data_IF_903775834347
#
_entry.id   IF_903775834347
#
_cell.length_a   1.000
_cell.length_b   1.000
_cell.length_c   1.000
_cell.angle_alpha   90.00
_cell.angle_beta   90.00
_cell.angle_gamma   90.00
#
_symmetry.space_group_name_H-M   'P 1'
#
loop_
_entity.id
_entity.type
_entity.pdbx_description
1 polymer ?
#
# COMPACT_ATOMS: atom_id res chain seq x y z
N UNK A 1 11.43 -1.60 -1.00
CA UNK A 1 10.00 -0.49 -1.61
C UNK A 1 10.87 0.97 -1.59
N UNK A 2 11.36 1.44 0.21
CA UNK A 2 11.49 2.95 -0.32
C UNK A 2 12.71 3.29 -0.88
N UNK A 3 13.98 2.28 -0.67
CA UNK A 3 14.78 2.40 -1.54
C UNK A 3 14.74 2.51 -3.48
N UNK A 4 13.57 1.95 -3.62
CA UNK A 4 13.30 2.03 -5.16
C UNK A 4 12.58 3.31 -5.38
N UNK A 5 11.57 3.92 -4.39
CA UNK A 5 11.08 5.14 -4.59
C UNK A 5 11.60 6.29 -4.84
N UNK A 6 13.17 6.16 -3.38
CA UNK A 6 13.97 7.20 -3.88
C UNK A 6 15.24 7.81 -5.39
N UNK A 7 15.39 5.85 -5.19
CA UNK A 7 15.85 6.03 -7.16
C UNK A 7 15.03 6.19 -8.19
N UNK A 8 13.81 6.34 -7.59
CA UNK A 8 13.13 7.21 -8.78
C UNK A 8 12.67 8.06 -8.76
N UNK A 9 13.13 9.09 -7.41
CA UNK A 9 13.08 10.82 -7.46
C UNK A 9 14.17 11.06 -7.83
N UNK A 10 15.06 10.49 -7.91
CA UNK A 10 16.63 10.96 -7.78
C UNK A 10 16.87 11.26 -9.54
N UNK A 11 16.41 10.36 -10.01
CA UNK A 11 16.35 9.79 -11.67
C UNK A 11 15.61 10.94 -11.69
N UNK A 12 14.36 11.10 -11.29
CA UNK A 12 13.40 12.32 -11.83
C UNK A 12 14.06 14.06 -11.85
N UNK A 13 14.52 13.73 -10.54
CA UNK A 13 15.18 15.44 -10.05
C UNK A 13 16.71 15.45 -11.01
N UNK A 14 17.71 14.50 -11.57
CA UNK A 14 18.44 14.27 -12.57
C UNK A 14 17.85 15.39 -13.83
N UNK A 15 16.80 14.48 -14.11
CA UNK A 15 16.10 15.06 -15.94
C UNK A 15 15.55 16.40 -15.49
N UNK A 16 15.65 16.56 -14.59
CA UNK A 16 14.77 17.89 -14.34
C UNK A 16 15.91 18.93 -14.14
N UNK A 17 17.16 18.74 -13.29
CA UNK A 17 18.25 19.31 -13.04
C UNK A 17 18.39 19.55 -14.74
N UNK A 18 19.12 18.87 -15.87
CA UNK A 18 19.38 19.20 -17.04
C UNK A 18 18.71 19.44 -17.95
N UNK A 19 17.25 19.56 -17.72
CA UNK A 19 16.59 19.88 -18.88
C UNK A 19 15.52 21.02 -18.29
N UNK A 20 15.49 21.18 -17.13
CA UNK A 20 14.52 22.51 -16.25
C UNK A 20 15.42 23.98 -16.95
N UNK A 21 14.43 25.04 -17.13
CA UNK A 21 15.13 26.58 -17.25
C UNK A 21 15.54 27.33 -16.48
N UNK A 22 16.67 26.66 -16.13
CA UNK A 22 17.27 27.61 -14.74
C UNK A 22 17.73 28.76 -15.08
N UNK A 23 17.33 30.08 -14.28
CA UNK A 23 17.18 31.24 -15.04
C UNK A 23 17.64 32.22 -13.75
N UNK A 24 18.45 33.14 -13.68
CA UNK A 24 18.99 34.54 -12.92
C UNK A 24 17.39 35.42 -12.60
N UNK A 25 16.59 35.53 -11.93
CA UNK A 25 15.55 36.14 -11.25
C UNK A 25 15.97 37.39 -10.55
N UNK A 26 15.20 38.54 -10.52
CA UNK A 26 15.65 39.86 -9.89
C UNK A 26 14.35 39.69 -8.71
N UNK A 27 14.59 39.85 -7.71
CA UNK A 27 13.45 39.76 -6.83
C UNK A 27 14.16 40.62 -5.34
N UNK A 28 13.03 42.25 -5.51
CA UNK A 28 12.95 43.21 -4.24
C UNK A 28 14.54 43.48 -4.45
N UNK A 29 14.95 44.05 -5.63
CA UNK A 29 16.62 44.46 -5.87
C UNK A 29 17.73 43.07 -5.41
N UNK A 30 17.74 42.10 -5.44
CA UNK A 30 18.47 40.86 -4.70
C UNK A 30 18.29 40.59 -6.27
N UNK A 31 19.33 39.54 -6.89
CA UNK A 31 19.84 38.70 -7.83
C UNK A 31 19.54 37.08 -7.21
N UNK A 32 18.71 36.47 -7.60
CA UNK A 32 18.30 34.78 -7.61
C UNK A 32 18.80 34.35 -8.67
N UNK A 33 20.44 33.68 -8.51
CA UNK A 33 21.08 32.74 -9.19
C UNK A 33 20.41 31.17 -9.33
N UNK A 34 20.24 30.63 -10.28
CA UNK A 34 19.62 29.21 -10.76
C UNK A 34 18.23 29.01 -10.12
N UNK A 35 17.57 29.75 -10.49
CA UNK A 35 15.95 29.06 -9.91
C UNK A 35 14.84 29.36 -10.80
N UNK A 36 14.04 29.01 -10.73
CA UNK A 36 12.73 28.49 -11.44
C UNK A 36 11.54 28.99 -10.51
N UNK A 37 10.54 29.54 -11.26
CA UNK A 37 9.53 29.80 -10.75
C UNK A 37 8.22 28.98 -10.76
N UNK A 38 7.21 28.88 -9.72
CA UNK A 38 5.94 27.82 -9.68
C UNK A 38 5.59 27.74 -10.56
N UNK A 39 5.21 28.31 -11.56
CA UNK A 39 4.59 28.48 -12.52
C UNK A 39 5.31 27.30 -14.21
N UNK A 40 6.38 28.01 -14.24
CA UNK A 40 7.46 27.19 -14.90
C UNK A 40 7.82 25.65 -14.63
N UNK A 41 7.97 25.36 -13.11
CA UNK A 41 8.08 23.91 -12.90
C UNK A 41 6.94 23.14 -13.12
N UNK A 42 5.67 24.00 -12.67
CA UNK A 42 4.73 22.79 -12.79
C UNK A 42 4.42 22.32 -14.56
N UNK A 43 4.45 23.74 -15.28
CA UNK A 43 3.99 23.67 -16.53
C UNK A 43 5.10 22.23 -17.17
N UNK A 44 6.42 22.96 -17.07
CA UNK A 44 7.40 21.90 -16.99
C UNK A 44 7.48 20.36 -17.01
N UNK A 45 7.03 20.27 -15.67
CA UNK A 45 6.69 18.94 -14.86
C UNK A 45 5.30 17.96 -15.67
N UNK A 46 4.43 18.66 -16.26
CA UNK A 46 3.38 18.58 -16.97
C UNK A 46 3.61 17.92 -17.98
N UNK A 47 4.20 18.68 -19.01
CA UNK A 47 5.20 18.01 -20.31
C UNK A 47 6.17 17.37 -19.74
N UNK A 48 7.06 17.05 -19.03
CA UNK A 48 8.01 15.61 -18.63
C UNK A 48 7.25 14.25 -18.61
N UNK A 49 6.63 14.67 -17.46
CA UNK A 49 5.45 13.51 -17.45
C UNK A 49 4.12 12.93 -17.75
N UNK A 50 4.27 13.70 -18.99
CA UNK A 50 2.39 14.09 -19.64
C UNK A 50 1.43 13.41 -18.99
N UNK A 51 1.19 14.45 -17.56
CA UNK A 51 -0.10 14.95 -17.59
C UNK A 51 -0.98 15.42 -18.01
N UNK A 52 -2.32 14.74 -18.06
CA UNK A 52 -3.36 15.39 -18.57
C UNK A 52 -4.16 16.87 -17.50
N UNK A 53 -3.90 16.68 -16.26
CA UNK A 53 -3.91 17.76 -15.39
C UNK A 53 -3.11 18.29 -14.51
N UNK A 54 -2.86 19.44 -14.74
CA UNK A 54 -2.24 20.37 -13.80
C UNK A 54 -2.21 19.94 -12.77
N UNK A 55 -3.31 20.16 -12.10
CA UNK A 55 -3.20 19.11 -10.57
C UNK A 55 -2.26 18.24 -10.58
N UNK A 56 -2.36 17.70 -11.16
CA UNK A 56 -1.20 16.35 -10.64
C UNK A 56 0.47 16.50 -11.25
N UNK A 57 0.56 17.45 -12.03
CA UNK A 57 1.94 17.81 -12.24
C UNK A 57 2.19 18.95 -10.38
N UNK A 58 1.27 19.51 -9.88
CA UNK A 58 1.42 20.42 -8.72
C UNK A 58 1.74 19.77 -7.69
N UNK A 59 0.74 18.97 -7.77
CA UNK A 59 0.76 17.74 -7.03
C UNK A 59 2.47 16.84 -6.41
N UNK A 60 3.21 16.39 -8.02
CA UNK A 60 4.51 16.03 -7.65
C UNK A 60 5.59 17.13 -7.38
N UNK A 61 5.24 18.34 -7.82
CA UNK A 61 6.41 19.21 -7.47
C UNK A 61 5.98 19.31 -5.88
N UNK A 62 4.89 19.39 -5.48
CA UNK A 62 4.93 19.29 -3.59
C UNK A 62 5.07 18.37 -3.20
N UNK A 63 5.42 16.87 -3.53
CA UNK A 63 5.76 15.82 -2.91
C UNK A 63 7.57 16.18 -3.40
N UNK A 64 8.26 16.60 -4.58
CA UNK A 64 9.41 16.83 -4.16
C UNK A 64 10.02 17.68 -3.65
N UNK A 65 9.31 18.67 -3.50
CA UNK A 65 9.85 19.90 -2.24
C UNK A 65 9.70 19.03 -0.98
N UNK A 66 8.67 18.36 -0.41
CA UNK A 66 8.50 17.74 0.81
C UNK A 66 9.83 16.75 0.98
N UNK A 67 9.72 15.63 0.09
CA UNK A 67 11.22 15.18 0.47
C UNK A 67 12.51 15.61 0.47
N UNK A 68 12.30 17.31 -0.24
CA UNK A 68 13.96 18.10 -0.14
C UNK A 68 14.24 18.07 -1.77
N UNK A 69 14.15 17.14 -2.65
CA UNK A 69 14.67 17.67 -4.16
C UNK A 69 14.62 19.32 -4.69
N UNK A 70 14.04 19.76 -3.82
CA UNK A 70 13.12 21.12 -4.70
C UNK A 70 13.74 22.00 -2.84
N UNK A 71 13.23 23.36 -2.84
CA UNK A 71 12.81 24.03 -1.80
C UNK A 71 12.74 25.58 -2.72
N UNK A 72 11.92 26.31 -1.64
CA UNK A 72 11.28 27.58 -2.24
C UNK A 72 12.73 28.75 -1.62
N UNK A 73 12.94 29.71 -2.36
CA UNK A 73 13.93 30.58 -1.93
C UNK A 73 13.67 31.20 -0.94
N UNK A 74 12.72 32.14 -0.58
CA UNK A 74 12.23 33.53 -0.13
C UNK A 74 11.26 33.12 1.24
N UNK A 75 10.39 32.75 1.36
CA UNK A 75 9.22 32.26 1.95
C UNK A 75 9.49 30.52 1.83
N UNK A 76 9.43 30.34 3.36
CA UNK A 76 9.13 28.69 3.42
C UNK A 76 8.05 28.53 3.59
N UNK A 77 7.47 26.96 2.66
CA UNK A 77 6.37 26.77 2.32
C UNK A 77 6.73 24.91 1.85
N UNK A 78 5.36 24.49 2.71
CA UNK A 78 5.59 22.66 2.79
C UNK A 78 4.86 22.74 1.20
N UNK A 79 4.04 23.45 0.34
CA UNK A 79 3.47 23.32 -1.19
C UNK A 79 4.52 24.25 -1.61
N UNK A 80 3.90 23.48 -3.00
CA UNK A 80 4.56 24.07 -4.27
C UNK A 80 3.47 25.06 -4.87
N UNK A 81 3.76 26.31 -5.05
CA UNK A 81 2.22 27.19 -5.23
C UNK A 81 2.63 27.76 -7.32
N UNK A 82 1.45 27.33 -7.53
CA UNK A 82 1.49 27.53 -9.47
C UNK A 82 1.82 29.67 -9.26
N UNK A 83 2.63 29.81 -8.75
CA UNK A 83 3.11 31.46 -9.29
C UNK A 83 4.65 31.67 -9.29
N UNK A 84 4.52 33.49 -9.25
CA UNK A 84 5.84 33.55 -9.42
C UNK A 84 6.84 33.15 -8.24
N UNK A 85 6.12 32.35 -7.25
CA UNK A 85 7.21 32.00 -5.72
C UNK A 85 8.65 31.44 -6.49
N UNK A 86 9.59 31.11 -6.33
CA UNK A 86 10.96 30.95 -6.70
C UNK A 86 11.20 29.98 -6.10
N UNK A 87 11.90 28.52 -6.70
CA UNK A 87 12.04 27.43 -6.21
C UNK A 87 13.59 27.28 -6.84
N UNK A 88 14.28 26.23 -5.98
CA UNK A 88 15.60 25.52 -6.38
C UNK A 88 16.09 24.37 -6.44
N UNK A 89 16.28 23.74 -7.17
CA UNK A 89 16.54 22.40 -7.26
C UNK A 89 17.55 22.10 -5.83
N UNK A 90 17.65 20.97 -5.37
CA UNK A 90 18.98 21.01 -4.55
C UNK A 90 19.91 19.68 -5.00
N UNK A 91 21.23 19.98 -4.22
CA UNK A 91 22.21 19.40 -4.86
C UNK A 91 22.04 17.57 -4.70
N UNK A 92 22.54 16.97 -5.31
CA UNK A 92 22.49 15.12 -5.36
C UNK A 92 23.23 14.77 -4.21
N UNK A 93 24.07 15.87 -3.32
CA UNK A 93 24.55 14.87 -2.51
C UNK A 93 23.69 15.38 -0.95
N UNK A 94 23.09 16.64 -1.43
CA UNK A 94 21.85 16.52 0.21
C UNK A 94 20.54 15.68 -0.55
N UNK A 95 20.55 14.94 -1.84
CA UNK A 95 19.67 13.85 -1.37
C UNK A 95 18.95 12.88 -0.63
N UNK A 96 18.22 12.59 0.01
CA UNK A 96 17.29 11.35 0.80
C UNK A 96 18.47 10.03 0.88
N UNK A 97 18.41 9.93 -0.65
CA UNK A 97 19.39 8.54 -1.14
C UNK A 97 20.75 8.25 -0.59
N UNK A 98 20.94 9.47 -0.38
CA UNK A 98 22.32 9.75 0.53
C UNK A 98 22.69 9.84 1.56
N UNK A 99 21.90 10.99 2.03
CA UNK A 99 21.71 11.27 3.22
C UNK A 99 20.36 11.03 4.11
N UNK A 100 20.90 8.88 4.35
CA UNK A 100 19.97 8.43 4.88
C UNK A 100 19.30 8.36 6.44
N UNK A 101 21.01 9.08 7.10
CA UNK A 101 21.22 9.25 8.53
C UNK A 101 21.24 10.79 8.54
N UNK A 102 20.74 11.70 9.58
CA UNK A 102 21.27 12.89 9.61
C UNK A 102 21.67 12.67 11.14
N UNK A 103 22.97 12.94 11.33
CA UNK A 103 24.21 12.64 12.54
C UNK A 103 24.05 14.07 13.50
N UNK A 104 23.52 14.09 14.76
CA UNK A 104 23.75 15.28 15.73
C UNK A 104 25.31 15.45 15.67
N UNK A 105 26.03 15.51 15.20
CA UNK A 105 26.97 16.15 15.37
C UNK A 105 27.07 17.09 13.95
N UNK A 106 26.75 16.26 12.82
CA UNK A 106 26.94 17.47 11.74
C UNK A 106 25.74 18.25 11.76
N UNK A 107 24.94 18.26 12.25
CA UNK A 107 23.92 19.18 12.93
C UNK A 107 24.12 20.53 13.58
N UNK A 108 25.45 19.43 14.65
CA UNK A 108 25.50 20.97 15.50
C UNK A 108 26.76 21.65 14.90
N UNK A 109 27.44 21.18 13.74
CA UNK A 109 28.51 21.63 13.08
C UNK A 109 27.96 22.50 12.21
N UNK A 110 26.75 22.35 11.69
CA UNK A 110 25.93 23.69 10.73
C UNK A 110 24.98 25.23 11.78
N UNK A 111 25.00 24.25 12.39
CA UNK A 111 24.37 25.52 13.80
C UNK A 111 25.47 26.72 14.39
N UNK A 112 26.53 26.17 14.38
CA UNK A 112 27.53 26.53 15.09
C UNK A 112 28.31 27.51 14.16
N UNK A 113 28.33 27.11 12.83
CA UNK A 113 28.50 27.35 11.68
C UNK A 113 28.24 29.02 11.57
N UNK A 114 26.59 28.62 11.80
CA UNK A 114 25.78 30.11 11.91
C UNK A 114 26.09 30.80 12.32
N UNK A 115 26.51 30.34 13.89
CA UNK A 115 26.64 31.77 15.07
C UNK A 115 27.95 32.02 15.01
N UNK A 116 28.92 31.66 14.07
CA UNK A 116 30.47 32.41 13.70
C UNK A 116 29.98 33.42 13.05
N UNK A 117 29.00 33.52 11.90
CA UNK A 117 28.94 34.32 11.20
C UNK A 117 27.56 35.55 11.77
N UNK A 118 27.93 36.64 11.29
CA UNK A 118 26.89 38.24 11.08
C UNK A 118 25.68 37.37 11.37
N UNK A 119 24.82 37.73 12.78
CA UNK A 119 23.60 37.01 13.54
C UNK A 119 22.42 37.50 12.78
N UNK A 120 22.77 39.10 11.92
CA UNK A 120 21.31 39.88 11.38
C UNK A 120 21.11 39.13 9.92
N UNK A 121 21.91 38.51 9.62
CA UNK A 121 21.72 37.46 8.35
C UNK A 121 22.07 35.77 8.53
N UNK A 122 22.27 35.76 9.52
CA UNK A 122 22.51 33.87 9.86
C UNK A 122 22.81 33.16 11.35
N UNK A 123 21.39 34.40 12.10
CA UNK A 123 21.13 33.98 12.96
C UNK A 123 20.18 32.85 13.12
N UNK A 124 20.29 32.25 14.37
CA UNK A 124 19.59 30.88 14.42
C UNK A 124 17.76 31.35 14.90
N UNK A 125 16.80 30.46 14.14
CA UNK A 125 15.51 30.73 14.42
C UNK A 125 15.41 30.18 16.19
N UNK A 126 14.26 30.37 16.62
CA UNK A 126 14.16 30.04 18.39
C UNK A 126 14.52 28.39 18.18
N UNK A 127 13.82 27.82 17.65
CA UNK A 127 13.85 26.00 17.70
C UNK A 127 15.25 25.86 17.34
N UNK A 128 16.40 26.02 16.30
CA UNK A 128 17.57 26.49 16.39
C UNK A 128 18.48 26.99 17.58
N UNK A 129 18.16 27.72 17.97
CA UNK A 129 18.46 27.88 19.50
C UNK A 129 18.47 26.68 20.22
N UNK A 130 17.46 26.14 20.63
CA UNK A 130 17.20 25.27 21.43
C UNK A 130 17.50 24.06 20.84
N UNK A 131 18.00 23.74 19.75
CA UNK A 131 18.33 22.53 19.57
C UNK A 131 19.99 22.22 19.35
N UNK A 132 20.34 23.70 19.45
CA UNK A 132 22.11 24.36 19.93
C UNK A 132 22.12 24.24 21.10
N UNK A 133 21.09 24.64 22.02
CA UNK A 133 21.52 24.01 23.15
C UNK A 133 21.60 22.81 24.30
N UNK A 134 20.66 21.99 23.58
CA UNK A 134 20.36 20.77 23.52
C UNK A 134 21.69 19.69 22.98
N UNK A 135 22.04 19.90 21.65
CA UNK A 135 23.18 19.50 20.94
C UNK A 135 24.81 19.84 22.35
N UNK A 136 24.63 20.80 22.55
CA UNK A 136 25.83 21.66 22.90
C UNK A 136 26.03 20.37 24.73
N UNK A 137 24.71 20.16 25.54
CA UNK A 137 24.66 19.66 26.24
C UNK A 137 25.22 17.97 25.78
N UNK A 138 24.46 17.43 25.25
CA UNK A 138 24.51 15.95 24.55
C UNK A 138 26.15 15.91 23.90
N UNK A 139 26.43 16.78 23.30
CA UNK A 139 28.08 16.65 22.75
C UNK A 139 29.01 17.27 23.20
N UNK A 140 28.75 17.65 24.21
CA UNK A 140 29.96 18.94 25.05
C UNK A 140 31.40 18.04 24.83
N UNK A 141 31.65 16.78 24.96
CA UNK A 141 33.18 16.61 24.69
C UNK A 141 33.68 16.48 23.37
N UNK A 142 32.77 16.57 22.34
CA UNK A 142 33.65 16.51 20.78
C UNK A 142 33.01 18.49 20.45
N UNK A 143 32.77 18.65 21.81
CA UNK A 143 32.60 20.42 21.00
C UNK A 143 33.80 21.41 20.38
N UNK A 144 34.79 20.96 21.04
CA UNK A 144 36.23 21.58 19.94
C UNK A 144 36.14 20.70 18.99
N UNK A 145 35.99 19.56 18.80
CA UNK A 145 35.82 19.23 17.31
C UNK A 145 34.66 19.40 15.88
N UNK A 146 33.66 19.88 17.10
CA UNK A 146 32.43 20.67 16.08
C UNK A 146 33.25 22.34 16.19
N UNK A 147 33.70 22.61 16.60
CA UNK A 147 34.08 24.17 16.54
C UNK A 147 34.87 24.52 15.47
N UNK A 148 36.39 23.55 15.56
CA UNK A 148 37.01 23.07 14.31
C UNK A 148 36.73 22.83 13.25
N UNK A 149 35.79 22.20 12.68
CA UNK A 149 35.47 21.51 11.46
C UNK A 149 34.66 23.01 10.87
N UNK A 150 33.43 23.74 11.96
CA UNK A 150 32.90 24.78 11.52
C UNK A 150 34.01 25.95 10.81
N UNK A 151 34.40 26.00 11.52
CA UNK A 151 35.84 26.69 11.44
C UNK A 151 36.50 26.87 10.09
N UNK A 152 36.96 25.49 9.70
CA UNK A 152 37.82 24.94 8.74
C UNK A 152 36.19 25.20 7.20
N UNK A 153 35.28 24.90 7.45
CA UNK A 153 33.99 24.84 6.14
C UNK A 153 33.83 26.21 6.43
N UNK A 154 33.77 27.23 7.21
CA UNK A 154 33.67 28.78 6.82
C UNK A 154 35.32 29.44 5.92
N UNK A 155 36.56 28.71 6.46
CA UNK A 155 37.49 29.16 5.49
C UNK A 155 37.07 28.93 3.89
N UNK A 156 37.20 27.71 3.77
CA UNK A 156 36.40 27.14 2.18
C UNK A 156 35.50 27.91 1.75
N UNK A 157 34.33 28.42 2.01
CA UNK A 157 33.42 28.85 1.68
C UNK A 157 34.34 30.34 1.68
N UNK A 158 35.19 31.13 2.13
CA UNK A 158 35.58 32.55 1.87
C UNK A 158 36.22 32.73 0.56
N UNK A 159 36.58 31.10 0.21
CA UNK A 159 37.18 31.10 -0.87
C UNK A 159 36.58 31.28 -2.78
N UNK A 160 35.22 30.92 -2.71
CA UNK A 160 34.13 31.11 -3.24
C UNK A 160 33.94 32.02 -3.88
N UNK A 161 33.26 31.93 -4.92
CA UNK A 161 32.09 33.49 -5.77
C UNK A 161 31.16 33.55 -4.61
N UNK A 162 31.05 34.89 -4.75
CA UNK A 162 29.41 35.35 -4.10
C UNK A 162 28.63 34.81 -4.02
N UNK A 163 27.76 34.16 -5.65
CA UNK A 163 26.68 33.62 -5.94
C UNK A 163 26.65 32.79 -5.57
N UNK A 164 27.66 31.96 -5.43
CA UNK A 164 28.09 30.43 -4.98
C UNK A 164 27.73 30.50 -3.98
N UNK A 165 28.22 31.20 -2.49
CA UNK A 165 28.17 31.15 -1.41
C UNK A 165 26.59 31.60 -1.25
N UNK A 166 25.82 32.07 -1.25
CA UNK A 166 24.26 31.88 -1.68
C UNK A 166 23.24 31.09 -1.99
N UNK A 167 23.96 29.96 -3.11
CA UNK A 167 23.40 29.32 -3.53
C UNK A 167 23.57 27.72 -2.76
N UNK A 168 24.89 28.04 -1.97
CA UNK A 168 25.41 26.73 -0.97
C UNK A 168 24.64 26.91 0.19
N UNK A 169 24.56 28.09 0.64
CA UNK A 169 23.68 28.34 2.20
C UNK A 169 22.24 28.37 2.25
N UNK A 170 21.68 28.34 0.90
CA UNK A 170 20.45 28.34 0.81
C UNK A 170 20.09 26.66 0.78
N UNK A 171 21.41 25.56 -0.01
CA UNK A 171 20.85 24.35 -0.44
C UNK A 171 20.92 23.98 1.35
N UNK A 172 22.14 24.22 2.16
CA UNK A 172 22.30 23.57 3.11
C UNK A 172 21.14 23.60 4.26
N UNK A 173 20.55 25.33 4.65
CA UNK A 173 19.59 25.38 5.25
C UNK A 173 18.10 24.78 4.43
N UNK A 174 18.21 24.95 3.25
CA UNK A 174 17.28 23.49 3.17
C UNK A 174 17.17 22.17 3.55
N UNK A 175 18.05 21.77 3.58
CA UNK A 175 18.63 20.32 3.67
C UNK A 175 18.31 19.90 5.34
N UNK A 176 18.68 21.15 6.17
CA UNK A 176 18.65 20.83 7.49
C UNK A 176 16.73 21.04 7.62
N UNK A 177 16.18 22.32 7.27
CA UNK A 177 15.08 22.20 7.44
C UNK A 177 14.00 20.75 7.35
N UNK A 178 14.46 20.18 6.01
CA UNK A 178 13.30 19.03 6.22
C UNK A 178 13.93 17.61 6.93
N UNK A 179 15.57 17.76 7.95
CA UNK A 179 15.99 16.44 8.13
C UNK A 179 16.11 16.96 9.76
N UNK A 180 15.63 17.72 10.70
CA UNK A 180 15.42 18.23 12.24
C UNK A 180 15.39 17.11 12.96
N UNK A 181 16.56 16.51 13.63
CA UNK A 181 16.46 15.60 14.89
C UNK A 181 15.53 16.08 15.51
N UNK A 182 14.38 14.66 15.71
CA UNK A 182 13.10 14.62 16.72
C UNK A 182 12.15 15.40 16.09
N UNK A 183 11.99 16.15 14.81
CA UNK A 183 10.74 16.44 14.49
C UNK A 183 10.24 15.57 13.15
N UNK A 184 9.25 15.38 13.31
CA UNK A 184 8.31 14.37 12.53
C UNK A 184 8.57 14.66 10.76
N UNK A 185 9.13 13.19 10.15
CA UNK A 185 9.67 13.90 8.51
C UNK A 185 8.74 12.72 7.76
N UNK A 186 8.55 13.51 6.36
CA UNK A 186 8.09 12.52 5.29
C UNK A 186 9.04 11.75 4.83
N UNK A 187 10.49 11.61 5.24
CA UNK A 187 11.36 10.52 5.04
C UNK A 187 11.39 9.40 6.40
N UNK A 188 10.27 9.14 7.05
CA UNK A 188 10.25 8.26 8.16
C UNK A 188 9.69 7.08 7.51
N UNK A 189 10.79 6.18 8.08
CA UNK A 189 10.25 4.90 7.16
C UNK A 189 8.78 4.44 8.38
N UNK A 190 8.11 3.34 8.02
CA UNK A 190 7.31 2.75 8.90
C UNK A 190 7.69 1.56 8.97
N UNK A 191 8.16 0.78 10.57
CA UNK A 191 8.22 0.02 11.47
C UNK A 191 8.62 -1.49 10.55
N UNK A 192 7.54 -1.39 9.49
CA UNK A 192 7.49 -2.89 9.05
C UNK A 192 8.27 -3.02 7.72
N UNK A 193 8.60 -1.86 7.49
CA UNK A 193 9.29 -1.59 6.08
C UNK A 193 10.81 -1.43 6.01
N UNK A 194 11.47 -1.45 7.14
CA UNK A 194 12.75 -1.64 7.32
C UNK A 194 13.17 -2.97 6.97
N UNK A 195 13.65 -3.02 6.00
CA UNK A 195 14.23 -4.18 4.81
C UNK A 195 15.45 -4.89 5.92
N UNK A 196 14.39 -5.70 6.11
CA UNK A 196 15.68 -7.23 6.83
C UNK A 196 16.60 -7.61 5.64
N UNK A 197 17.57 -7.35 5.80
CA UNK A 197 18.96 -8.12 5.25
C UNK A 197 18.37 -9.42 4.91
N UNK A 198 18.34 -10.01 3.71
CA UNK A 198 17.75 -11.44 3.37
C UNK A 198 19.28 -12.32 4.07
N UNK A 199 18.16 -12.78 4.76
CA UNK A 199 19.83 -14.27 5.66
C UNK A 199 19.67 -15.11 4.40
N UNK A 200 21.21 -15.48 4.15
CA UNK A 200 21.67 -16.61 3.43
C UNK A 200 20.80 -17.87 3.63
N UNK A 201 20.33 -18.38 3.03
CA UNK A 201 19.36 -19.49 2.73
C UNK A 201 19.88 -20.51 3.24
N UNK A 202 19.74 -21.79 4.37
CA UNK A 202 20.25 -22.85 4.01
C UNK A 202 19.83 -23.85 3.50
N UNK A 203 20.79 -25.00 3.64
CA UNK A 203 20.62 -26.32 2.95
C UNK A 203 19.04 -26.88 3.28
N UNK A 204 18.59 -26.63 3.87
CA UNK A 204 17.17 -27.15 4.74
C UNK A 204 16.17 -25.91 3.77
N UNK A 205 16.28 -24.80 3.73
CA UNK A 205 15.73 -23.63 3.28
C UNK A 205 15.37 -24.06 1.55
N UNK A 206 16.50 -25.01 1.14
CA UNK A 206 16.15 -25.20 -0.67
C UNK A 206 15.71 -26.53 -0.22
N UNK A 207 16.21 -27.15 0.17
CA UNK A 207 14.84 -28.31 0.20
C UNK A 207 13.99 -28.41 0.21
N UNK A 208 12.99 -27.49 1.50
CA UNK A 208 11.83 -26.92 1.67
C UNK A 208 11.17 -26.18 -0.13
N UNK A 209 12.31 -25.45 -0.71
CA UNK A 209 11.72 -24.76 -1.77
C UNK A 209 11.38 -25.67 -2.85
N UNK A 210 12.90 -26.54 -2.89
CA UNK A 210 12.58 -27.65 -3.83
C UNK A 210 11.30 -28.52 -4.05
N UNK A 211 10.52 -29.14 -2.45
CA UNK A 211 9.81 -29.89 -2.36
C UNK A 211 8.29 -28.72 -2.57
N UNK A 212 8.29 -27.50 -2.46
CA UNK A 212 7.89 -26.77 -2.63
C UNK A 212 7.15 -26.35 -4.34
N UNK A 213 8.37 -26.41 -5.18
CA UNK A 213 8.62 -26.24 -6.26
C UNK A 213 7.92 -27.73 -7.17
N UNK A 214 8.37 -28.81 -6.62
CA UNK A 214 7.83 -30.44 -7.04
C UNK A 214 6.59 -30.32 -6.85
N UNK A 215 6.00 -29.94 -5.99
CA UNK A 215 4.71 -29.80 -5.44
C UNK A 215 3.47 -28.85 -6.48
N UNK A 216 4.39 -27.80 -6.67
CA UNK A 216 3.54 -26.54 -7.50
C UNK A 216 3.58 -27.75 -9.09
N UNK A 217 4.59 -27.82 -9.54
CA UNK A 217 4.87 -28.36 -10.32
C UNK A 217 3.72 -29.95 -10.81
N UNK A 218 3.31 -30.34 -9.83
CA UNK A 218 1.95 -31.54 -9.86
C UNK A 218 0.72 -31.28 -9.80
N UNK A 219 0.53 -30.08 -8.82
CA UNK A 219 -0.90 -30.14 -8.54
C UNK A 219 -1.45 -28.49 -9.21
N UNK A 220 -0.93 -27.96 -9.33
CA UNK A 220 -1.34 -26.94 -10.40
C UNK A 220 -1.72 -27.28 -12.02
N UNK A 221 -3.15 -27.02 -11.92
CA UNK A 221 -3.35 -27.47 -13.72
C UNK A 221 -3.45 -25.80 -14.20
N UNK A 222 -2.36 -25.83 -15.24
CA UNK A 222 -1.96 -24.72 -15.50
C UNK A 222 -2.79 -24.59 -17.19
N UNK A 223 -3.59 -22.98 -16.69
CA UNK A 223 -4.09 -22.50 -18.15
C UNK A 223 -3.90 -21.63 -18.72
N UNK A 224 -3.47 -21.77 -20.27
CA UNK A 224 -3.34 -21.16 -21.31
C UNK A 224 -3.62 -19.75 -20.93
N UNK A 225 -2.75 -18.70 -21.06
CA UNK A 225 -2.56 -17.22 -20.56
C UNK A 225 -4.09 -16.76 -21.37
N UNK A 226 -3.92 -16.76 -22.58
CA UNK A 226 -5.06 -16.37 -23.96
C UNK A 226 -6.70 -16.55 -23.06
N UNK A 227 -7.21 -18.54 -22.59
CA UNK A 227 -8.14 -18.51 -22.45
C UNK A 227 -8.41 -18.09 -20.87
N UNK A 228 -7.38 -17.62 -19.97
CA UNK A 228 -7.29 -17.21 -18.31
C UNK A 228 -7.85 -15.93 -18.84
N UNK A 229 -6.94 -14.99 -19.90
CA UNK A 229 -7.40 -13.70 -19.95
C UNK A 229 -9.08 -13.82 -20.51
N UNK A 230 -9.33 -14.57 -21.79
CA UNK A 230 -10.82 -14.80 -21.78
C UNK A 230 -12.12 -14.84 -20.58
N UNK A 231 -11.62 -15.80 -20.01
CA UNK A 231 -12.99 -16.25 -18.77
C UNK A 231 -12.56 -14.73 -17.80
N UNK A 232 -11.65 -13.81 -17.32
CA UNK A 232 -11.44 -12.98 -16.46
C UNK A 232 -12.41 -11.85 -17.41
N UNK A 233 -12.15 -11.56 -18.85
CA UNK A 233 -12.83 -10.68 -19.74
C UNK A 233 -14.01 -11.05 -19.67
N UNK A 234 -14.81 -12.28 -19.50
CA UNK A 234 -16.32 -12.56 -19.73
C UNK A 234 -16.85 -12.41 -18.41
N UNK A 235 -16.01 -13.01 -17.32
CA UNK A 235 -16.39 -12.62 -15.83
C UNK A 235 -16.91 -10.76 -15.82
N UNK A 236 -15.73 -10.15 -16.02
CA UNK A 236 -16.02 -9.10 -15.84
C UNK A 236 -17.10 -7.95 -16.58
N UNK A 237 -17.42 -8.73 -17.72
CA UNK A 237 -18.85 -8.09 -18.58
C UNK A 237 -20.20 -8.92 -17.51
N UNK A 238 -19.94 -10.03 -17.23
CA UNK A 238 -21.20 -10.94 -16.27
C UNK A 238 -21.63 -9.59 -15.13
N UNK A 239 -20.89 -9.33 -14.70
CA UNK A 239 -20.55 -8.45 -13.39
C UNK A 239 -20.71 -7.12 -13.64
N UNK A 240 -20.58 -6.63 -14.93
CA UNK A 240 -20.25 -5.22 -15.19
C UNK A 240 -22.21 -4.57 -14.85
N UNK A 241 -22.63 -5.11 -14.94
CA UNK A 241 -24.45 -4.26 -14.77
C UNK A 241 -24.23 -4.54 -12.87
N UNK A 242 -23.66 -5.32 -12.14
CA UNK A 242 -23.85 -5.73 -10.58
C UNK A 242 -22.55 -4.45 -10.23
N UNK A 243 -21.66 -3.89 -10.91
CA UNK A 243 -20.84 -2.90 -10.01
C UNK A 243 -21.51 -1.72 -9.96
N UNK A 244 -21.26 -0.80 -9.06
CA UNK A 244 -22.07 0.45 -8.23
C UNK A 244 -21.08 1.37 -9.11
N UNK A 245 -19.84 1.56 -9.26
CA UNK A 245 -18.89 2.11 -9.86
C UNK A 245 -19.37 2.19 -11.27
N UNK A 246 -19.60 1.11 -11.66
CA UNK A 246 -19.55 1.49 -13.48
C UNK A 246 -21.13 1.40 -13.69
N UNK A 247 -21.79 1.05 -13.16
CA UNK A 247 -23.36 1.05 -13.53
C UNK A 247 -23.83 1.51 -12.23
N UNK A 248 -24.62 2.54 -12.37
CA UNK A 248 -25.39 3.03 -11.33
C UNK A 248 -26.63 2.19 -10.67
N UNK A 249 -26.48 2.21 -9.35
CA UNK A 249 -27.58 1.25 -8.88
C UNK A 249 -28.65 1.66 -8.72
N UNK A 250 -29.94 0.78 -9.11
CA UNK A 250 -31.46 1.80 -8.94
C UNK A 250 -31.52 1.22 -6.90
N UNK A 251 -32.47 2.04 -6.49
CA UNK A 251 -32.65 3.21 -6.85
C UNK A 251 -32.07 4.62 -6.98
N UNK A 252 -30.70 4.67 -6.03
CA UNK A 252 -29.56 5.42 -6.04
C UNK A 252 -28.87 4.55 -5.25
N UNK A 253 -27.72 5.48 -5.73
CA UNK A 253 -26.31 5.13 -4.82
C UNK A 253 -26.41 5.67 -3.44
N UNK A 254 -26.45 4.95 -2.42
CA UNK A 254 -26.67 5.69 -1.12
C UNK A 254 -25.84 6.80 -0.74
N UNK A 255 -23.90 6.70 -0.90
CA UNK A 255 -23.37 7.22 -1.08
C UNK A 255 -22.83 8.65 -1.64
N UNK A 256 -23.62 9.08 -2.33
CA UNK A 256 -23.68 9.59 -3.31
C UNK A 256 -25.47 10.67 -3.09
N UNK A 257 -26.55 9.95 -2.83
CA UNK A 257 -27.86 10.64 -2.71
C UNK A 257 -28.48 10.82 -1.29
N UNK A 258 -27.48 10.09 -0.30
CA UNK A 258 -27.81 9.83 1.22
C UNK A 258 -29.09 9.15 1.70
N UNK A 259 -29.87 8.24 0.10
CA UNK A 259 -30.93 7.73 0.12
C UNK A 259 -30.45 6.00 0.59
N UNK A 260 -30.80 5.49 1.64
CA UNK A 260 -30.74 4.02 2.03
C UNK A 260 -31.58 3.12 1.69
N UNK A 261 -32.33 3.29 1.23
CA UNK A 261 -33.21 2.18 0.22
C UNK A 261 -32.74 1.39 -0.71
N UNK A 262 -31.64 1.75 -1.49
CA UNK A 262 -31.41 0.83 -1.61
C UNK A 262 -30.23 -0.37 -1.01
N UNK A 263 -30.18 -0.48 0.30
CA UNK A 263 -29.53 -0.91 1.52
C UNK A 263 -30.53 -1.97 1.75
N UNK A 264 -31.30 -0.86 2.24
CA UNK A 264 -33.09 -1.78 2.76
C UNK A 264 -33.33 -2.49 1.66
N UNK A 265 -33.68 -2.52 0.60
CA UNK A 265 -34.41 -3.17 -0.81
C UNK A 265 -33.23 -4.99 -0.67
N UNK A 266 -32.00 -4.55 -0.13
CA UNK A 266 -30.55 -5.84 -0.19
C UNK A 266 -30.26 -6.18 1.11
N UNK A 267 -31.26 -6.20 1.96
CA UNK A 267 -31.24 -6.64 3.21
C UNK A 267 -30.99 -8.84 3.48
N UNK A 268 -30.27 -9.40 4.12
CA UNK A 268 -30.75 -10.83 4.24
C UNK A 268 -32.14 -11.15 4.30
N UNK A 269 -32.92 -10.41 5.00
CA UNK A 269 -34.01 -10.79 5.70
C UNK A 269 -35.41 -10.29 4.77
N UNK A 270 -35.05 -9.57 3.55
CA UNK A 270 -36.25 -8.43 2.69
C UNK A 270 -37.22 -10.17 2.39
N UNK A 271 -38.64 -9.52 2.64
CA UNK A 271 -39.78 -10.94 2.12
C UNK A 271 -39.38 -10.82 0.79
N UNK A 272 -39.35 -10.07 0.04
CA UNK A 272 -38.96 -10.30 -1.60
C UNK A 272 -37.69 -9.16 -2.20
N UNK A 273 -36.85 -10.36 -2.49
CA UNK A 273 -35.66 -9.59 -3.42
C UNK A 273 -35.92 -9.18 -4.59
N UNK A 274 -35.01 -8.32 -5.01
CA UNK A 274 -35.33 -7.35 -5.85
C UNK A 274 -34.41 -8.04 -7.09
N UNK A 275 -35.47 -8.21 -8.37
CA UNK A 275 -35.42 -8.65 -9.90
C UNK A 275 -33.89 -8.62 -10.18
N UNK A 276 -33.04 -7.53 -9.47
CA UNK A 276 -31.46 -7.80 -9.70
C UNK A 276 -30.90 -8.88 -9.09
N UNK A 277 -31.02 -8.55 -8.14
CA UNK A 277 -30.75 -9.98 -7.07
C UNK A 277 -30.70 -11.53 -7.85
N UNK A 278 -32.42 -11.37 -7.95
CA UNK A 278 -33.08 -12.95 -8.21
C UNK A 278 -31.83 -12.94 -9.60
N UNK A 279 -31.85 -12.26 -10.82
CA UNK A 279 -30.95 -12.56 -11.78
C UNK A 279 -29.47 -12.83 -12.01
N UNK A 280 -28.91 -12.04 -10.68
CA UNK A 280 -27.32 -12.34 -10.32
C UNK A 280 -27.31 -14.36 -9.68
N UNK A 281 -28.15 -14.41 -9.28
CA UNK A 281 -28.02 -15.89 -8.90
C UNK A 281 -28.22 -17.23 -10.15
N UNK A 282 -28.43 -16.55 -11.10
CA UNK A 282 -28.68 -16.84 -12.76
C UNK A 282 -27.68 -17.01 -12.87
N UNK A 283 -26.40 -16.53 -12.56
CA UNK A 283 -25.09 -16.25 -13.40
C UNK A 283 -24.29 -17.48 -12.61
N UNK A 284 -24.37 -18.02 -11.47
CA UNK A 284 -23.35 -19.48 -11.10
C UNK A 284 -24.21 -19.94 -10.00
N UNK A 285 -24.26 -21.17 -9.29
CA UNK A 285 -24.50 -21.79 -8.34
C UNK A 285 -23.73 -21.21 -7.13
N UNK A 286 -22.79 -20.79 -7.41
CA UNK A 286 -22.16 -20.09 -6.03
C UNK A 286 -22.29 -19.19 -6.07
N UNK A 287 -23.84 -17.81 -6.67
CA UNK A 287 -23.68 -16.69 -6.55
C UNK A 287 -25.71 -17.14 -5.93
N UNK A 288 -26.43 -17.99 -6.28
CA UNK A 288 -27.23 -18.54 -5.24
C UNK A 288 -26.77 -19.18 -4.45
N UNK A 289 -26.11 -19.83 -3.88
CA UNK A 289 -25.98 -20.54 -2.85
C UNK A 289 -25.13 -19.16 -1.40
N UNK A 290 -24.58 -18.51 -2.29
CA UNK A 290 -23.97 -17.24 -1.16
C UNK A 290 -25.02 -16.57 -0.62
N UNK A 291 -26.06 -16.20 -1.21
CA UNK A 291 -27.33 -15.23 -0.79
C UNK A 291 -28.13 -16.07 -0.02
N UNK A 292 -28.38 -15.71 1.24
CA UNK A 292 -29.34 -16.35 2.51
C UNK A 292 -30.63 -16.78 1.47
N UNK A 293 -31.22 -15.80 0.62
CA UNK A 293 -32.33 -15.81 0.46
C UNK A 293 -32.46 -17.32 -0.90
N UNK A 294 -31.28 -16.72 -1.36
CA UNK A 294 -30.95 -17.63 -2.43
C UNK A 294 -30.76 -19.32 -1.74
N UNK A 295 -29.96 -19.18 -1.13
CA UNK A 295 -30.33 -21.12 -0.44
C UNK A 295 -31.47 -21.30 0.13
N UNK A 296 -32.18 -20.42 0.87
CA UNK A 296 -33.71 -21.27 1.04
C UNK A 296 -34.73 -21.33 0.20
N UNK A 297 -34.18 -20.63 -0.97
CA UNK A 297 -35.13 -20.77 -2.03
C UNK A 297 -34.70 -22.29 -3.00
N UNK A 298 -33.33 -22.48 -3.16
CA UNK A 298 -32.91 -23.35 -3.41
C UNK A 298 -32.88 -24.96 -2.43
N UNK A 299 -32.92 -24.71 -1.45
CA UNK A 299 -33.04 -25.74 -1.07
C UNK A 299 -34.74 -25.96 -0.58
N UNK A 300 -35.73 -25.30 -0.49
CA UNK A 300 -37.07 -25.68 -0.82
C UNK A 300 -37.59 -26.09 -1.74
N UNK A 301 -36.98 -26.32 -3.15
CA UNK A 301 -37.07 -26.86 -4.72
C UNK A 301 -36.41 -27.88 -4.39
N UNK A 302 -35.48 -28.02 -4.30
CA UNK A 302 -34.70 -29.87 -3.71
C UNK A 302 -35.56 -30.41 -3.14
N UNK A 303 -35.95 -29.81 -1.43
CA UNK A 303 -36.99 -30.29 -0.63
C UNK A 303 -38.29 -30.89 -1.56
N UNK A 304 -38.94 -30.44 -2.57
CA UNK A 304 -39.95 -30.48 -3.03
C UNK A 304 -39.54 -31.73 -3.90
N UNK A 305 -38.53 -32.20 -4.30
CA UNK A 305 -38.00 -32.96 -5.40
C UNK A 305 -37.24 -34.09 -4.73
N UNK A 306 -37.07 -34.71 -3.04
CA UNK A 306 -36.39 -34.96 -2.61
C UNK A 306 -35.44 -35.78 -2.43
N UNK A 307 -34.50 -34.09 -3.19
CA UNK A 307 -33.28 -34.57 -3.17
C UNK A 307 -32.17 -32.99 -2.41
N UNK A 308 -32.55 -32.71 -1.10
CA UNK A 308 -32.23 -31.86 -0.42
C UNK A 308 -30.74 -31.98 0.19
N UNK A 309 -30.34 -33.41 -0.10
CA UNK A 309 -29.47 -34.21 1.43
C UNK A 309 -28.12 -33.72 0.91
N UNK A 310 -27.71 -33.01 -0.44
CA UNK A 310 -26.53 -33.03 -1.01
C UNK A 310 -26.07 -30.86 -0.36
N UNK A 311 -27.11 -30.08 -0.40
CA UNK A 311 -26.87 -28.85 -0.52
C UNK A 311 -26.90 -29.01 1.52
N UNK A 312 -27.75 -29.36 2.21
CA UNK A 312 -27.83 -29.82 3.51
C UNK A 312 -26.35 -30.43 4.22
N UNK A 313 -25.74 -31.43 3.49
CA UNK A 313 -24.74 -31.84 3.72
C UNK A 313 -23.52 -30.69 3.69
N UNK A 314 -23.38 -29.88 2.14
CA UNK A 314 -22.45 -28.66 2.01
C UNK A 314 -22.62 -27.19 3.09
N UNK A 315 -24.01 -27.21 2.91
CA UNK A 315 -24.01 -26.11 4.40
C UNK A 315 -23.61 -26.39 5.82
N UNK A 316 -23.66 -27.35 5.99
CA UNK A 316 -23.24 -28.00 7.23
C UNK A 316 -21.48 -27.82 7.70
N UNK A 317 -20.99 -28.57 6.34
CA UNK A 317 -19.39 -28.22 6.09
C UNK A 317 -19.13 -27.14 6.16
N UNK A 318 -19.59 -25.87 5.45
CA UNK A 318 -19.58 -24.51 5.71
C UNK A 318 -19.54 -24.32 6.93
N UNK A 319 -20.68 -24.45 7.80
CA UNK A 319 -20.76 -23.82 9.16
C UNK A 319 -19.71 -24.86 9.94
N UNK A 320 -18.86 -25.51 10.11
CA UNK A 320 -18.07 -26.42 10.37
C UNK A 320 -16.66 -25.46 10.16
N UNK A 321 -16.90 -25.54 9.00
CA UNK A 321 -15.40 -24.62 8.48
C UNK A 321 -15.13 -23.13 9.32
N UNK A 322 -16.32 -22.63 9.58
CA UNK A 322 -16.03 -21.43 10.77
C UNK A 322 -16.77 -21.66 12.10
N UNK A 323 -16.91 -22.65 12.41
CA UNK A 323 -17.61 -22.60 13.90
C UNK A 323 -16.03 -22.50 15.31
N UNK A 324 -16.59 -21.94 15.87
CA UNK A 324 -15.94 -21.76 16.95
C UNK A 324 -15.09 -23.16 17.38
N UNK A 325 -13.80 -22.98 18.16
CA UNK A 325 -12.22 -24.21 18.27
C UNK A 325 -13.35 -25.48 19.26
N UNK A 326 -14.26 -24.93 20.05
CA UNK A 326 -15.14 -25.79 21.07
C UNK A 326 -16.31 -26.57 20.25
N UNK A 327 -16.68 -26.14 19.49
CA UNK A 327 -18.10 -26.83 18.95
C UNK A 327 -17.37 -27.35 17.54
N UNK A 328 -15.94 -28.01 17.29
CA UNK A 328 -15.43 -28.17 15.69
C UNK A 328 -16.12 -29.51 15.95
N UNK A 329 -15.61 -30.41 17.13
CA UNK A 329 -15.61 -31.76 17.75
C UNK A 329 -17.35 -32.38 17.44
N UNK A 330 -17.73 -31.70 18.27
CA UNK A 330 -19.23 -31.89 18.12
C UNK A 330 -20.16 -31.79 16.67
N UNK A 331 -19.80 -30.64 15.90
CA UNK A 331 -20.21 -30.70 14.46
C UNK A 331 -19.84 -31.86 13.55
N UNK A 332 -18.37 -32.01 13.84
CA UNK A 332 -18.04 -33.16 12.86
C UNK A 332 -18.46 -34.19 13.11
N UNK A 333 -18.62 -34.81 14.26
CA UNK A 333 -19.60 -36.17 14.72
C UNK A 333 -21.27 -35.84 14.27
N UNK A 334 -22.02 -34.95 14.40
CA UNK A 334 -23.01 -34.37 13.89
C UNK A 334 -23.11 -35.04 12.28
N UNK A 335 -22.30 -34.44 11.61
CA UNK A 335 -21.95 -33.95 10.19
C UNK A 335 -22.09 -35.60 9.75
N UNK A 336 -21.51 -36.69 10.43
CA UNK A 336 -20.85 -37.94 10.19
C UNK A 336 -22.36 -38.77 10.37
N UNK A 337 -22.79 -38.63 11.19
CA UNK A 337 -23.74 -39.49 12.16
C UNK A 337 -24.80 -39.00 11.13
N UNK A 338 -25.58 -37.68 10.23
CA UNK A 338 -26.65 -37.04 9.90
C UNK A 338 -26.23 -37.50 8.43
N UNK A 339 -25.20 -37.77 7.65
CA UNK A 339 -25.11 -37.54 6.19
C UNK A 339 -23.95 -38.75 5.93
N UNK A 340 -23.06 -39.39 6.55
CA UNK A 340 -22.05 -40.35 6.15
C UNK A 340 -21.87 -41.76 6.69
N UNK A 341 -22.61 -41.87 7.76
CA UNK A 341 -23.11 -43.17 8.41
C UNK A 341 -23.67 -43.96 8.17
N UNK A 342 -23.59 -45.16 8.10
CA UNK A 342 -23.99 -46.51 7.65
C UNK A 342 -25.52 -46.38 7.97
N UNK A 343 -26.34 -45.85 6.89
CA UNK A 343 -28.32 -45.85 7.59
C UNK A 343 -28.29 -44.68 8.19
N UNK A 344 -27.51 -43.26 7.61
CA UNK A 344 -27.83 -42.05 8.11
C UNK A 344 -29.15 -41.20 7.71
N UNK A 345 -29.99 -40.43 8.76
CA UNK A 345 -31.52 -40.48 8.13
C UNK A 345 -30.84 -39.45 6.51
N UNK A 346 -30.20 -38.84 6.19
CA UNK A 346 -29.99 -37.79 5.39
C UNK A 346 -28.28 -38.04 4.57
N UNK A 347 -28.37 -39.67 4.47
CA UNK A 347 -27.01 -40.23 3.61
C UNK A 347 -27.36 -39.35 2.18
N UNK A 348 -26.06 -39.12 1.87
CA UNK A 348 -24.94 -38.60 0.67
C UNK A 348 -24.78 -39.55 -0.17
N UNK A 349 -24.81 -39.53 -1.77
CA UNK A 349 -24.47 -40.23 -2.41
C UNK A 349 -23.00 -39.53 -2.89
N UNK A 350 -22.26 -40.83 -1.64
CA UNK A 350 -20.27 -40.60 -2.44
C UNK A 350 -19.91 -41.27 -2.59
N UNK A 351 -18.75 -41.78 -3.45
CA UNK A 351 -18.41 -42.81 -3.99
C UNK A 351 -17.31 -43.12 -2.84
N UNK A 352 -16.76 -44.63 -3.02
CA UNK A 352 -16.47 -45.55 -2.19
C UNK A 352 -14.81 -44.79 -1.95
N UNK A 353 -14.06 -44.31 -2.73
CA UNK A 353 -13.03 -44.18 -2.67
C UNK A 353 -12.81 -42.30 -1.94
N UNK A 354 -13.97 -41.62 -2.04
CA UNK A 354 -14.17 -40.20 -1.51
C UNK A 354 -14.55 -40.63 0.47
N UNK A 355 -15.23 -41.60 0.49
CA UNK A 355 -15.67 -41.49 2.07
C UNK A 355 -14.40 -42.32 2.29
N UNK A 356 -13.62 -43.28 2.13
CA UNK A 356 -12.48 -43.38 2.35
C UNK A 356 -11.45 -42.55 2.67
N UNK A 357 -11.16 -41.86 1.92
CA UNK A 357 -10.22 -40.17 2.14
C UNK A 357 -10.81 -39.66 3.03
N UNK A 358 -12.42 -39.02 3.59
CA UNK A 358 -12.60 -38.52 4.37
C UNK A 358 -12.76 -38.90 6.21
N UNK A 359 -12.97 -40.57 5.70
CA UNK A 359 -12.98 -40.97 6.90
C UNK A 359 -11.19 -41.44 7.77
N UNK A 360 -10.42 -41.39 6.11
CA UNK A 360 -8.75 -41.18 6.87
C UNK A 360 -8.65 -39.97 7.36
N UNK A 361 -8.99 -38.88 6.77
CA UNK A 361 -8.65 -37.10 7.00
C UNK A 361 -9.54 -36.74 8.45
N UNK A 362 -10.42 -37.58 8.69
CA UNK A 362 -11.24 -37.72 10.01
C UNK A 362 -10.57 -38.39 11.73
N UNK A 363 -10.12 -39.58 10.86
CA UNK A 363 -8.96 -40.06 11.83
C UNK A 363 -7.84 -39.58 11.75
N UNK A 364 -6.69 -38.88 11.08
CA UNK A 364 -5.90 -37.91 10.83
C UNK A 364 -5.90 -36.75 11.85
N UNK A 365 -4.60 -37.17 12.82
CA UNK A 365 -4.20 -35.88 13.66
C UNK A 365 -3.59 -34.66 12.92
N UNK A 366 -2.76 -35.18 12.12
CA UNK A 366 -2.15 -34.01 11.33
C UNK A 366 -3.64 -33.26 10.38
N UNK A 367 -4.76 -33.44 10.23
CA UNK A 367 -5.77 -32.73 9.33
C UNK A 367 -6.45 -31.86 10.31
N UNK A 368 -6.15 -30.97 10.40
CA UNK A 368 -7.48 -30.16 10.92
C UNK A 368 -9.09 -30.58 11.18
N UNK A 369 -9.80 -30.57 12.20
CA UNK A 369 -10.81 -31.52 11.71
C UNK A 369 -11.87 -30.91 11.19
N UNK A 370 -11.94 -29.02 11.11
CA UNK A 370 -12.64 -28.55 10.40
C UNK A 370 -12.47 -28.71 8.67
N UNK A 371 -11.42 -29.30 8.35
CA UNK A 371 -11.10 -29.80 6.71
C UNK A 371 -10.97 -30.89 6.72
N UNK A 372 -11.75 -32.05 7.26
CA UNK A 372 -12.01 -32.93 7.22
C UNK A 372 -12.94 -33.42 6.24
N UNK A 373 -13.60 -32.80 6.13
CA UNK A 373 -14.64 -33.29 4.66
C UNK A 373 -14.82 -32.69 2.98
N UNK A 374 -13.34 -32.29 3.28
CA UNK A 374 -12.84 -31.47 2.15
C UNK A 374 -12.89 -32.13 0.55
N UNK A 375 -12.48 -33.72 0.92
CA UNK A 375 -12.69 -34.38 -0.05
C UNK A 375 -14.47 -34.73 -0.86
N UNK A 376 -15.34 -35.19 0.36
CA UNK A 376 -16.72 -35.10 0.31
C UNK A 376 -17.63 -34.22 -0.20
N UNK A 377 -17.09 -32.54 0.42
CA UNK A 377 -17.74 -31.02 -0.38
C UNK A 377 -17.55 -30.99 -1.80
N UNK A 378 -16.09 -31.56 -2.40
CA UNK A 378 -16.14 -31.35 -3.79
C UNK A 378 -16.46 -31.83 -4.50
N UNK A 379 -16.96 -33.46 -4.25
CA UNK A 379 -17.68 -34.33 -4.80
C UNK A 379 -19.19 -34.01 -4.94
N UNK A 380 -19.66 -34.15 -4.02
CA UNK A 380 -20.81 -33.35 -3.51
C UNK A 380 -21.42 -31.81 -4.71
N UNK A 381 -20.44 -30.87 -4.32
CA UNK A 381 -20.19 -29.75 -5.07
C UNK A 381 -20.69 -29.72 -6.32
N UNK A 382 -19.97 -30.50 -6.90
CA UNK A 382 -19.70 -30.96 -8.26
C UNK A 382 -20.66 -32.10 -9.22
N UNK A 383 -21.74 -32.28 -8.37
CA UNK A 383 -22.91 -33.41 -7.92
C UNK A 383 -24.04 -32.43 -8.80
N UNK A 384 -24.03 -31.46 -7.92
CA UNK A 384 -25.09 -30.27 -7.75
C UNK A 384 -25.01 -29.16 -8.87
N UNK A 385 -23.50 -28.79 -9.72
CA UNK A 385 -22.88 -28.06 -10.70
C UNK A 385 -23.59 -28.85 -11.99
#
# INVERSE_FOLDING_TARGET
>A
MAASTLAKLDSLSLRIAESAPLKTHKYFRVAVPQALTGQTLVAFLQELMAFDDPADALHLATLLLQHGYLFPVIEHSLVVKDDNTLYRLQLPYFWPSHATHTDNVEYAIYLNKRLMRNEQRHGLEEDEVEAYNKLLELLGHMWGFITVQAEMQLKMQKEKKKSDKVVYDSEERAFWRTRRPGQANCLEQHVQKIEKKLRKCTAAGYKKELERLRFSLKTKPWLKALKASETMVSWCEQFHDYDPFITAPQPSNPWISDDITLWVLNTDSVEVPTERRVKRWGLSVQELVRDPIGRQVLETFLESEFSSENIRFWMAIQELKFASNENVDEKAQRIYEEFLATGAPCQVNVDSRTLENTLKCLNDETVARRHAFSPAEEHVFTLDE
#
